data_IF_778546749340
#
_entry.id   IF_778546749340
#
_cell.length_a   1.000
_cell.length_b   1.000
_cell.length_c   1.000
_cell.angle_alpha   90.00
_cell.angle_beta   90.00
_cell.angle_gamma   90.00
#
_symmetry.space_group_name_H-M   'P 1'
#
loop_
_entity.id
_entity.type
_entity.pdbx_description
1 polymer ?
#
# COMPACT_ATOMS: atom_id res chain seq x y z
N UNK A 1 13.41 -14.35 2.39
CA UNK A 1 13.39 -13.31 3.12
C UNK A 1 13.12 -12.11 2.08
N UNK A 2 12.67 -10.81 1.99
CA UNK A 2 13.26 -9.90 0.97
C UNK A 2 14.54 -9.20 1.58
N UNK A 3 15.16 -9.41 0.61
CA UNK A 3 16.37 -8.73 -0.08
C UNK A 3 16.53 -7.06 0.65
N UNK A 4 17.80 -6.85 0.88
CA UNK A 4 18.15 -5.53 1.69
C UNK A 4 17.69 -4.36 1.14
N UNK A 5 17.64 -4.29 -0.49
CA UNK A 5 17.41 -3.09 -1.59
C UNK A 5 15.85 -3.75 -1.66
N UNK A 6 15.45 -4.40 -1.44
CA UNK A 6 13.65 -4.53 -1.52
C UNK A 6 13.46 -3.74 -0.13
N UNK A 7 13.80 -3.92 1.17
CA UNK A 7 13.56 -3.56 2.28
C UNK A 7 13.95 -2.04 1.88
N UNK A 8 14.82 -1.57 2.03
CA UNK A 8 15.14 0.36 1.73
C UNK A 8 13.96 0.57 0.60
N UNK A 9 13.77 0.10 -0.52
CA UNK A 9 12.63 0.35 -1.54
C UNK A 9 11.31 0.70 -0.77
N UNK A 10 10.84 0.19 0.15
CA UNK A 10 9.68 0.25 0.74
C UNK A 10 9.78 1.06 2.22
N UNK A 11 11.04 1.28 2.47
CA UNK A 11 11.24 1.95 3.79
C UNK A 11 11.39 1.44 4.73
N UNK A 12 11.04 0.02 4.80
CA UNK A 12 11.18 -1.15 5.62
C UNK A 12 12.62 -1.00 6.85
N UNK A 13 12.53 -0.85 7.75
CA UNK A 13 13.56 -0.10 8.73
C UNK A 13 13.53 -1.31 9.75
N UNK A 14 14.73 -1.78 10.48
CA UNK A 14 14.70 -2.23 11.59
C UNK A 14 14.58 -4.50 11.23
N UNK A 15 14.83 -5.25 12.32
CA UNK A 15 14.97 -6.66 12.12
C UNK A 15 13.53 -7.42 12.06
N UNK A 16 12.51 -6.60 11.62
CA UNK A 16 11.16 -7.38 11.55
C UNK A 16 11.19 -8.13 9.84
N UNK A 17 10.58 -9.67 10.02
CA UNK A 17 10.30 -10.71 9.03
C UNK A 17 9.75 -9.91 7.54
N UNK A 18 9.97 -9.82 6.80
CA UNK A 18 9.83 -9.84 5.74
C UNK A 18 10.09 -10.09 3.82
N UNK A 19 8.86 -11.04 3.93
CA UNK A 19 8.83 -12.00 2.62
C UNK A 19 8.08 -11.56 1.30
N UNK A 20 8.88 -11.57 0.07
CA UNK A 20 8.71 -11.59 -1.49
C UNK A 20 7.34 -12.19 -1.63
N UNK A 21 6.29 -12.00 -1.94
CA UNK A 21 5.42 -12.22 -2.54
C UNK A 21 5.82 -13.55 -3.23
N UNK A 22 6.17 -13.47 -4.22
CA UNK A 22 6.80 -14.30 -5.11
C UNK A 22 7.22 -15.93 -4.36
N UNK A 23 8.05 -15.71 -3.33
CA UNK A 23 8.76 -16.52 -2.79
C UNK A 23 7.48 -17.38 -1.97
N UNK A 24 6.39 -17.02 -1.70
CA UNK A 24 4.86 -17.35 -1.31
C UNK A 24 4.52 -18.13 -2.51
N UNK A 25 4.13 -17.60 -3.53
CA UNK A 25 3.56 -18.11 -4.93
C UNK A 25 4.50 -19.71 -5.04
N UNK A 26 5.77 -19.49 -4.66
CA UNK A 26 6.72 -20.81 -5.12
C UNK A 26 6.53 -21.51 -3.89
N UNK A 27 6.68 -21.32 -3.05
CA UNK A 27 5.78 -22.48 -1.81
C UNK A 27 5.18 -23.06 -1.84
N UNK A 28 3.69 -22.42 -2.35
CA UNK A 28 2.45 -22.81 -2.68
C UNK A 28 2.51 -23.76 -3.59
N UNK A 29 2.89 -23.40 -5.07
CA UNK A 29 3.39 -24.35 -6.01
C UNK A 29 4.07 -25.79 -5.33
N UNK A 30 5.34 -25.17 -4.75
CA UNK A 30 5.88 -26.70 -3.96
C UNK A 30 4.71 -27.55 -3.23
N UNK A 31 3.98 -27.14 -2.56
CA UNK A 31 3.20 -27.68 -1.73
C UNK A 31 2.17 -28.50 -2.27
N UNK A 32 1.30 -28.21 -3.18
CA UNK A 32 0.07 -28.62 -4.36
C UNK A 32 0.98 -29.52 -4.81
N UNK A 33 2.06 -29.52 -5.87
CA UNK A 33 2.89 -30.44 -5.63
C UNK A 33 3.30 -31.84 -5.08
N UNK A 34 3.74 -31.66 -3.83
CA UNK A 34 3.76 -33.00 -2.64
C UNK A 34 2.47 -33.23 -2.59
N UNK A 35 1.57 -32.81 -2.66
CA UNK A 35 -0.28 -32.91 -2.42
C UNK A 35 -0.52 -33.61 -3.41
N UNK A 36 -0.36 -33.49 -4.89
CA UNK A 36 -0.44 -34.27 -6.17
C UNK A 36 0.31 -35.81 -5.90
N UNK A 37 1.36 -35.67 -5.47
CA UNK A 37 2.43 -36.75 -5.48
C UNK A 37 2.11 -37.71 -4.52
N UNK A 38 1.87 -37.38 -3.48
CA UNK A 38 1.51 -38.18 -2.18
C UNK A 38 -0.07 -38.59 -1.99
N UNK A 39 -1.22 -38.35 -3.48
CA UNK A 39 -2.40 -38.30 -2.95
C UNK A 39 -2.97 -38.05 -2.27
N UNK A 40 -2.51 -37.06 -1.54
CA UNK A 40 -3.17 -36.57 -0.12
C UNK A 40 -3.59 -34.94 -0.34
N UNK A 41 -4.97 -34.90 0.51
CA UNK A 41 -5.11 -33.66 0.60
C UNK A 41 -4.42 -32.41 1.53
N UNK A 42 -4.41 -31.34 0.96
CA UNK A 42 -3.65 -30.13 1.58
C UNK A 42 -4.45 -29.04 2.22
N UNK A 43 -4.19 -28.74 3.21
CA UNK A 43 -4.50 -27.22 3.83
C UNK A 43 -3.34 -26.23 3.64
N UNK A 44 -3.22 -25.13 3.05
CA UNK A 44 -2.31 -24.32 3.59
C UNK A 44 -2.86 -23.24 4.39
N UNK A 45 -2.04 -22.86 5.10
CA UNK A 45 -1.99 -21.55 6.21
C UNK A 45 -1.39 -20.55 5.40
N UNK A 46 -1.74 -19.29 5.64
CA UNK A 46 -1.32 -18.11 5.25
C UNK A 46 -1.07 -16.98 6.22
N UNK A 47 -0.12 -17.03 7.31
CA UNK A 47 -0.36 -16.11 8.66
C UNK A 47 0.05 -14.78 8.50
N UNK A 48 0.73 -14.20 7.49
CA UNK A 48 1.00 -13.06 7.23
C UNK A 48 0.71 -12.13 5.63
N UNK A 49 0.24 -11.08 5.97
CA UNK A 49 -0.41 -10.18 4.89
C UNK A 49 0.33 -8.93 4.70
N UNK A 50 -0.38 -8.08 3.57
CA UNK A 50 0.14 -6.85 3.75
C UNK A 50 -0.99 -5.75 3.39
N UNK A 51 -0.77 -4.32 4.06
CA UNK A 51 -1.81 -3.30 3.34
C UNK A 51 -1.55 -2.75 2.59
N UNK A 52 -0.21 -2.65 1.61
CA UNK A 52 0.17 -2.19 0.48
C UNK A 52 -0.79 -3.26 -0.98
N UNK A 53 -1.06 -2.48 -1.78
CA UNK A 53 -1.59 -3.12 -2.78
C UNK A 53 -3.34 -2.87 -3.00
N UNK A 54 -4.21 -3.23 -4.28
CA UNK A 54 -5.55 -3.10 -4.61
C UNK A 54 -6.40 -3.77 -3.18
N UNK A 55 -7.39 -3.34 -2.36
CA UNK A 55 -8.14 -3.91 -1.42
C UNK A 55 -9.34 -3.81 -2.13
N UNK A 56 -9.53 -3.66 -3.31
CA UNK A 56 -10.87 -4.34 -4.13
C UNK A 56 -10.60 -5.45 -5.39
N UNK A 57 -9.50 -6.24 -5.50
CA UNK A 57 -9.39 -7.06 -6.25
C UNK A 57 -7.52 -7.33 -5.83
N UNK A 58 -7.99 -8.65 -5.78
CA UNK A 58 -6.49 -9.33 -5.42
C UNK A 58 -5.43 -9.21 -6.30
N UNK A 59 -4.45 -9.14 -5.61
CA UNK A 59 -2.71 -9.10 -6.43
C UNK A 59 -2.16 -10.41 -6.94
N UNK A 60 -1.02 -10.71 -7.54
CA UNK A 60 -0.81 -11.73 -8.58
C UNK A 60 -0.80 -12.82 -7.10
N UNK A 61 -0.21 -12.56 -5.84
CA UNK A 61 -1.02 -13.40 -4.97
C UNK A 61 -1.97 -14.25 -4.63
N UNK A 62 -3.06 -13.26 -4.73
CA UNK A 62 -4.40 -13.40 -4.31
C UNK A 62 -5.06 -14.53 -6.01
N UNK A 63 -4.62 -14.20 -6.62
CA UNK A 63 -4.51 -15.13 -8.37
C UNK A 63 -4.25 -16.32 -8.26
N UNK A 64 -3.24 -16.33 -8.03
CA UNK A 64 -2.33 -18.01 -7.43
C UNK A 64 -3.08 -18.39 -6.86
N UNK A 65 -3.30 -17.90 -5.70
CA UNK A 65 -3.94 -19.13 -4.45
C UNK A 65 -5.17 -19.41 -4.66
N UNK A 66 -6.23 -18.14 -5.38
CA UNK A 66 -7.76 -18.53 -5.83
C UNK A 66 -6.93 -20.19 -7.02
N UNK A 67 -6.51 -20.26 -7.91
CA UNK A 67 -5.94 -21.00 -8.90
C UNK A 67 -5.99 -21.92 -8.31
N UNK A 68 -5.31 -22.38 -6.48
CA UNK A 68 -4.86 -23.65 -5.91
C UNK A 68 -5.83 -24.22 -5.22
N UNK A 69 -6.82 -22.43 -4.87
CA UNK A 69 -7.90 -23.34 -4.06
C UNK A 69 -9.36 -23.91 -4.64
N UNK A 70 -9.52 -23.51 -6.09
CA UNK A 70 -10.08 -24.39 -7.16
C UNK A 70 -9.89 -26.13 -7.61
N UNK A 71 -8.55 -26.31 -6.77
CA UNK A 71 -8.29 -27.82 -6.79
C UNK A 71 -8.84 -28.33 -5.47
N UNK A 72 -9.49 -29.76 -6.65
CA UNK A 72 -10.30 -30.72 -5.36
C UNK A 72 -9.20 -30.85 -4.62
N UNK A 73 -9.25 -30.89 -3.07
CA UNK A 73 -8.59 -31.22 -2.07
C UNK A 73 -7.29 -30.82 -1.46
N UNK A 74 -7.17 -29.39 -1.99
CA UNK A 74 -6.35 -28.04 -1.61
C UNK A 74 -7.08 -26.90 -1.12
N UNK A 75 -6.86 -26.69 0.08
CA UNK A 75 -7.56 -25.11 0.65
C UNK A 75 -6.07 -24.54 1.33
N UNK A 76 -6.70 -23.15 0.87
CA UNK A 76 -5.79 -22.05 1.24
C UNK A 76 -6.88 -21.42 2.37
N UNK A 77 -5.72 -21.40 3.45
CA UNK A 77 -6.53 -19.94 4.56
C UNK A 77 -5.60 -18.67 4.91
N UNK A 78 -6.04 -17.58 4.48
CA UNK A 78 -4.96 -16.46 4.66
C UNK A 78 -5.86 -15.82 5.91
N UNK A 79 -4.50 -15.21 6.32
CA UNK A 79 -5.07 -14.48 7.90
C UNK A 79 -5.65 -13.07 7.31
N UNK A 80 -6.85 -12.29 7.89
CA UNK A 80 -7.10 -10.97 7.15
C UNK A 80 -6.33 -9.84 8.22
N UNK A 81 -5.27 -10.11 8.88
CA UNK A 81 -4.63 -9.20 9.41
C UNK A 81 -5.28 -8.62 10.77
N UNK A 82 -4.74 -7.38 11.22
CA UNK A 82 -5.23 -7.18 12.31
C UNK A 82 -5.01 -5.06 12.95
N UNK A 83 -5.21 -4.59 11.52
CA UNK A 83 -5.13 -3.57 11.00
C UNK A 83 -5.94 -2.42 11.74
N UNK A 84 -7.57 -3.26 11.65
CA UNK A 84 -8.75 -2.47 11.23
C UNK A 84 -8.47 -1.14 13.44
N UNK A 85 -7.85 -1.28 13.47
CA UNK A 85 -7.19 -0.37 14.64
C UNK A 85 -6.21 0.56 15.15
N UNK A 86 -5.53 0.47 14.26
CA UNK A 86 -3.87 1.10 13.42
C UNK A 86 -3.97 2.77 13.38
N UNK A 87 -5.34 2.91 12.77
CA UNK A 87 -5.60 4.37 11.89
C UNK A 87 -4.72 4.41 10.57
N UNK A 88 -4.24 3.27 9.84
CA UNK A 88 -3.55 3.29 8.91
C UNK A 88 -4.33 3.42 7.21
N UNK A 89 -5.27 3.68 7.53
CA UNK A 89 -6.14 4.13 6.52
C UNK A 89 -6.79 4.93 6.46
N UNK A 90 -7.12 5.54 5.23
CA UNK A 90 -7.93 6.78 5.12
C UNK A 90 -8.70 6.83 3.67
N UNK A 91 -10.02 7.05 3.87
CA UNK A 91 -10.87 6.59 2.90
C UNK A 91 -11.28 8.21 2.32
N UNK A 92 -11.70 8.77 1.29
CA UNK A 92 -12.86 9.73 0.76
C UNK A 92 -13.47 8.88 0.06
N UNK A 93 -15.03 9.24 0.08
CA UNK A 93 -15.89 8.31 -0.80
C UNK A 93 -16.80 9.48 -1.64
N UNK A 94 -16.25 10.69 -1.59
CA UNK A 94 -16.77 11.79 -3.34
C UNK A 94 -15.47 12.91 -2.79
N UNK A 95 -14.82 12.94 -4.10
CA UNK A 95 -13.56 14.17 -3.79
C UNK A 95 -14.41 14.82 -5.15
N UNK A 96 -15.42 15.92 -5.19
CA UNK A 96 -16.12 16.73 -6.41
C UNK A 96 -14.91 16.82 -7.67
N UNK A 97 -15.70 16.79 -8.87
CA UNK A 97 -14.45 17.41 -10.20
C UNK A 97 -13.75 18.26 -10.05
N UNK A 98 -12.61 18.07 -10.40
CA UNK A 98 -11.47 19.29 -10.24
C UNK A 98 -11.30 20.28 -8.61
N UNK A 99 -11.60 19.15 -8.15
CA UNK A 99 -11.73 19.50 -6.38
C UNK A 99 -10.44 18.83 -6.00
N UNK A 100 -10.06 19.72 -4.74
CA UNK A 100 -9.00 19.24 -3.45
C UNK A 100 -9.54 19.05 -2.59
N UNK A 101 -8.36 17.92 -1.67
CA UNK A 101 -8.82 17.91 -0.34
C UNK A 101 -7.28 17.47 0.45
N UNK A 102 -7.32 17.79 1.54
CA UNK A 102 -5.91 17.55 2.44
C UNK A 102 -5.81 16.65 2.96
N UNK A 103 -4.87 15.53 2.92
CA UNK A 103 -5.46 14.06 4.06
C UNK A 103 -4.03 13.91 4.87
N UNK A 104 -4.32 14.39 5.90
CA UNK A 104 -3.52 14.61 7.23
C UNK A 104 -2.89 13.26 8.04
N UNK A 105 -1.47 13.14 8.11
CA UNK A 105 -0.29 12.21 8.00
C UNK A 105 0.23 12.77 9.54
N UNK A 106 -0.26 12.02 10.62
CA UNK A 106 0.80 12.46 11.72
C UNK A 106 1.70 11.41 11.23
N UNK A 107 3.24 12.04 11.42
CA UNK A 107 4.69 11.19 11.08
C UNK A 107 5.23 11.09 12.74
N UNK A 108 4.93 10.18 13.21
CA UNK A 108 6.11 9.73 14.84
C UNK A 108 7.51 10.19 15.17
N UNK A 109 8.01 10.31 16.04
CA UNK A 109 9.33 10.58 16.70
C UNK A 109 10.35 9.23 15.48
N UNK A 110 11.26 10.00 15.11
CA UNK A 110 12.58 8.77 14.69
C UNK A 110 11.96 7.57 13.62
N UNK A 111 11.16 8.25 12.77
CA UNK A 111 10.66 7.30 11.34
C UNK A 111 11.72 7.65 10.10
N UNK A 112 12.28 6.25 10.29
CA UNK A 112 13.35 6.32 9.18
C UNK A 112 12.74 6.32 8.13
N UNK A 113 11.35 6.28 7.84
CA UNK A 113 10.80 5.80 6.24
C UNK A 113 9.84 4.80 6.05
N UNK A 114 8.76 5.28 5.31
CA UNK A 114 7.75 4.23 4.68
C UNK A 114 7.25 4.68 3.62
N UNK A 115 6.24 3.93 3.20
CA UNK A 115 5.67 3.57 1.89
C UNK A 115 4.17 3.72 2.20
N UNK A 116 3.55 4.89 1.57
CA UNK A 116 1.88 5.02 1.39
C UNK A 116 1.27 5.11 -0.09
N UNK A 117 0.46 4.51 -0.10
CA UNK A 117 -0.17 4.13 -1.62
C UNK A 117 -1.50 4.76 -1.56
N UNK A 118 -1.85 5.73 -2.40
CA UNK A 118 -3.01 5.98 -2.90
C UNK A 118 -3.86 5.36 -4.34
N UNK A 119 -4.77 4.80 -3.72
CA UNK A 119 -5.55 4.15 -4.51
C UNK A 119 -6.74 5.21 -5.08
N UNK A 120 -7.00 5.39 -6.57
CA UNK A 120 -7.90 6.42 -7.16
C UNK A 120 -8.77 5.41 -8.27
N UNK A 121 -9.93 5.27 -7.56
CA UNK A 121 -10.85 4.42 -8.31
C UNK A 121 -10.74 4.76 -9.64
N UNK A 122 -11.22 3.59 -10.48
CA UNK A 122 -11.59 3.97 -12.06
C UNK A 122 -13.00 4.30 -12.17
N UNK A 123 -13.17 5.24 -13.45
CA UNK A 123 -12.39 5.66 -14.19
C UNK A 123 -11.29 7.00 -13.71
N UNK A 124 -11.80 7.38 -12.21
CA UNK A 124 -10.90 8.73 -11.58
C UNK A 124 -9.40 8.58 -11.92
N UNK A 125 -8.70 9.71 -12.03
CA UNK A 125 -7.50 9.99 -11.50
C UNK A 125 -7.40 10.96 -10.80
N UNK A 126 -5.94 10.83 -9.97
CA UNK A 126 -5.82 11.69 -9.22
C UNK A 126 -3.94 12.09 -9.25
N UNK A 127 -3.66 13.50 -8.72
CA UNK A 127 -2.68 13.96 -8.47
C UNK A 127 -2.51 14.56 -7.28
N UNK A 128 -0.74 14.80 -6.49
CA UNK A 128 -0.31 14.86 -5.14
C UNK A 128 0.25 16.02 -4.95
N UNK A 129 0.05 16.54 -3.90
CA UNK A 129 1.03 17.56 -3.59
C UNK A 129 1.48 17.67 -1.80
N UNK A 130 2.52 17.46 -1.49
CA UNK A 130 2.70 17.68 -0.23
C UNK A 130 3.22 18.72 0.53
N UNK A 131 2.63 19.01 1.71
CA UNK A 131 3.02 19.93 2.96
C UNK A 131 3.41 19.20 3.62
N UNK A 132 5.06 19.49 4.49
CA UNK A 132 5.57 19.43 4.92
C UNK A 132 5.43 20.05 6.64
N UNK A 133 5.63 19.57 7.69
CA UNK A 133 5.01 20.18 9.31
C UNK A 133 5.21 21.64 9.03
N UNK A 134 6.89 21.66 8.70
CA UNK A 134 7.36 23.11 8.76
C UNK A 134 5.94 24.48 7.59
N UNK A 135 5.01 23.42 6.86
CA UNK A 135 4.58 24.21 5.63
C UNK A 135 5.27 24.47 4.60
N UNK A 136 6.58 23.51 4.31
CA UNK A 136 7.18 23.84 2.76
C UNK A 136 5.91 23.45 2.15
N UNK A 137 6.05 23.04 1.04
CA UNK A 137 5.11 22.76 0.01
C UNK A 137 5.78 22.78 -1.70
N UNK A 138 5.49 21.32 -1.95
CA UNK A 138 6.46 20.50 -2.94
C UNK A 138 6.15 21.11 -4.37
N UNK A 139 4.91 21.91 -4.39
CA UNK A 139 3.84 21.97 -5.81
C UNK A 139 3.21 20.39 -6.19
N UNK A 140 2.43 21.02 -7.15
CA UNK A 140 1.24 19.75 -7.58
C UNK A 140 2.53 18.66 -8.49
N UNK A 141 2.51 17.05 -8.00
CA UNK A 141 2.99 16.38 -9.23
C UNK A 141 1.64 15.80 -9.81
N UNK A 142 2.17 15.61 -10.69
CA UNK A 142 1.16 14.82 -12.03
C UNK A 142 2.15 13.83 -12.53
N UNK A 143 1.19 12.63 -13.02
CA UNK A 143 0.89 11.44 -13.71
C UNK A 143 2.12 12.01 -15.03
N UNK A 144 3.48 10.67 -14.61
CA UNK A 144 4.00 10.87 -16.03
C UNK A 144 4.57 9.64 -16.15
N UNK A 145 4.24 8.79 -16.69
CA UNK A 145 4.52 7.19 -17.12
C UNK A 145 5.91 7.28 -17.17
N UNK A 146 6.28 6.15 -16.47
CA UNK A 146 7.67 5.50 -16.54
C UNK A 146 8.72 7.26 -15.65
N UNK A 147 8.35 8.12 -15.33
CA UNK A 147 9.17 9.01 -14.61
C UNK A 147 8.94 8.98 -13.16
N UNK A 148 9.82 8.70 -12.22
CA UNK A 148 10.20 9.35 -10.71
C UNK A 148 9.77 10.36 -10.56
N UNK A 149 9.29 11.14 -9.67
CA UNK A 149 9.36 12.10 -9.19
C UNK A 149 10.70 12.14 -7.63
N UNK A 150 11.07 12.96 -7.86
CA UNK A 150 11.58 13.18 -6.50
C UNK A 150 11.79 14.42 -5.83
N UNK A 151 11.07 14.71 -4.80
CA UNK A 151 10.83 15.98 -3.78
C UNK A 151 11.92 16.06 -2.92
N UNK A 152 12.78 16.91 -2.46
CA UNK A 152 13.30 17.48 -1.50
C UNK A 152 12.95 18.03 -0.41
N UNK A 153 12.75 17.97 0.64
CA UNK A 153 12.59 19.49 1.59
C UNK A 153 13.53 19.60 2.03
N UNK A 154 13.65 21.00 2.16
CA UNK A 154 14.74 21.35 2.25
C UNK A 154 14.73 21.89 4.11
N UNK A 155 13.93 22.34 4.82
CA UNK A 155 13.78 22.59 5.72
C UNK A 155 13.97 20.88 7.02
N UNK A 156 13.02 20.25 6.51
CA UNK A 156 12.74 18.94 6.84
C UNK A 156 14.41 17.90 6.88
N UNK A 157 14.63 18.40 5.75
CA UNK A 157 15.79 17.64 4.87
C UNK A 157 15.02 15.88 4.54
N UNK A 158 13.75 15.84 4.44
CA UNK A 158 13.24 14.67 4.01
C UNK A 158 12.50 14.48 2.51
N UNK A 159 13.25 13.29 2.00
CA UNK A 159 13.39 13.31 0.76
C UNK A 159 12.24 12.09 0.13
N UNK A 160 11.45 12.92 -0.67
CA UNK A 160 9.90 11.81 -1.14
C UNK A 160 9.75 11.03 -2.81
N UNK A 161 9.74 10.54 -2.72
CA UNK A 161 9.50 9.62 -4.20
C UNK A 161 8.14 9.44 -4.64
N UNK A 162 7.88 9.91 -5.40
CA UNK A 162 6.47 9.62 -5.90
C UNK A 162 6.18 9.03 -7.62
N UNK A 163 5.93 7.94 -7.30
CA UNK A 163 5.60 7.07 -8.73
C UNK A 163 4.11 6.57 -8.94
N UNK A 164 3.60 6.83 -10.40
CA UNK A 164 1.91 7.30 -10.61
C UNK A 164 2.06 5.82 -11.54
N UNK A 165 1.28 5.32 -11.45
CA UNK A 165 0.77 3.91 -12.07
C UNK A 165 -0.56 4.04 -12.33
N UNK A 166 -0.66 4.68 -13.78
CA UNK A 166 -2.18 5.15 -14.04
C UNK A 166 -3.52 4.46 -14.34
N UNK A 167 -3.02 2.63 -14.63
CA UNK A 167 -3.80 1.62 -14.55
C UNK A 167 -3.07 0.92 -14.12
N UNK A 168 -3.61 0.00 -13.11
CA UNK A 168 -3.20 -0.99 -12.18
C UNK A 168 -3.25 -2.12 -12.99
N UNK A 169 -2.67 -3.25 -13.24
CA UNK A 169 -2.90 -5.16 -14.06
C UNK A 169 -4.45 -5.42 -13.22
N UNK A 170 -4.45 -5.21 -12.06
CA UNK A 170 -5.03 -5.74 -11.00
C UNK A 170 -6.37 -5.87 -11.07
N UNK A 171 -6.31 -4.37 -10.49
CA UNK A 171 -7.68 -3.63 -10.80
C UNK A 171 -8.25 -2.49 -11.45
N UNK A 172 -7.28 -2.36 -12.70
CA UNK A 172 -8.10 -0.97 -13.37
C UNK A 172 -7.53 0.14 -12.88
N UNK A 173 -7.26 0.24 -11.63
CA UNK A 173 -7.75 1.56 -10.67
C UNK A 173 -5.84 2.28 -10.64
N UNK A 174 -5.76 3.41 -10.53
CA UNK A 174 -4.73 4.06 -10.81
C UNK A 174 -4.22 4.06 -9.27
N UNK A 175 -2.94 3.67 -8.93
CA UNK A 175 -1.66 3.89 -7.91
C UNK A 175 -0.78 4.70 -7.87
N UNK A 176 -0.97 5.89 -7.23
CA UNK A 176 0.12 6.67 -6.54
C UNK A 176 0.57 6.40 -5.37
N UNK A 177 1.91 6.01 -5.76
CA UNK A 177 2.97 5.22 -4.38
C UNK A 177 3.97 6.57 -4.17
N UNK A 178 3.77 7.12 -3.05
CA UNK A 178 4.81 8.03 -1.82
C UNK A 178 5.42 7.03 -1.14
N UNK A 179 6.53 7.59 -1.39
CA UNK A 179 7.66 6.64 -0.42
C UNK A 179 8.41 7.92 0.23
N UNK A 180 8.35 7.96 1.86
CA UNK A 180 9.17 9.12 2.68
C UNK A 180 10.49 8.44 2.81
N UNK A 181 11.68 9.36 3.13
CA UNK A 181 12.62 8.83 3.70
C UNK A 181 13.40 10.15 4.44
N UNK A 182 13.52 9.51 5.59
CA UNK A 182 13.57 10.63 6.48
C UNK A 182 13.01 11.71 7.05
N UNK A 183 11.45 11.10 7.17
CA UNK A 183 10.53 12.15 7.56
C UNK A 183 10.34 12.80 8.59
N UNK A 184 10.56 14.22 8.63
CA UNK A 184 10.52 15.02 9.66
C UNK A 184 9.00 15.06 10.32
N UNK A 185 9.04 14.50 12.34
CA UNK A 185 7.96 14.36 12.91
C UNK A 185 7.17 15.58 12.96
N UNK A 186 6.07 14.89 12.40
CA UNK A 186 4.63 16.17 12.91
C UNK A 186 3.77 15.85 11.70
N UNK A 187 3.19 16.86 11.47
CA UNK A 187 1.55 16.62 10.77
C UNK A 187 1.96 16.82 9.26
N UNK A 188 1.90 16.22 8.22
CA UNK A 188 2.23 16.01 6.86
C UNK A 188 1.09 16.32 6.42
N UNK A 189 1.07 16.72 5.39
CA UNK A 189 -0.62 16.89 4.88
C UNK A 189 -0.59 16.98 3.19
N UNK A 190 -0.58 15.41 2.69
CA UNK A 190 -1.15 14.85 1.52
C UNK A 190 -2.34 15.57 1.12
N UNK A 191 -1.67 16.39 -0.24
CA UNK A 191 -3.05 17.24 -0.87
C UNK A 191 -3.49 16.26 -2.22
N UNK A 192 -4.66 16.14 -2.16
CA UNK A 192 -5.23 14.96 -3.07
C UNK A 192 -6.04 16.29 -4.28
N UNK A 193 -5.51 15.94 -5.44
CA UNK A 193 -6.62 16.75 -6.75
C UNK A 193 -6.92 15.68 -7.11
N UNK A 194 -8.41 15.60 -7.86
CA UNK A 194 -9.20 15.36 -9.16
C UNK A 194 -8.62 15.80 -10.02
N UNK A 195 -8.08 14.81 -11.01
CA UNK A 195 -7.55 15.67 -12.43
C UNK A 195 -9.27 15.52 -13.48
N UNK A 196 -10.26 14.53 -13.03
CA UNK A 196 -11.50 14.69 -13.86
C UNK A 196 -12.43 15.37 -13.81
N UNK A 197 -13.45 15.21 -14.62
CA UNK A 197 -14.61 16.12 -14.76
C UNK A 197 -15.59 15.34 -13.93
N UNK A 198 -15.30 14.30 -13.24
CA UNK A 198 -16.23 13.28 -12.61
C UNK A 198 -15.86 13.55 -11.06
N UNK A 199 -16.84 12.76 -10.07
CA UNK A 199 -16.66 13.34 -8.60
C UNK A 199 -15.50 11.80 -8.83
N UNK A 200 -14.40 11.54 -8.11
CA UNK A 200 -13.53 10.15 -7.51
C UNK A 200 -13.76 9.94 -6.24
N UNK A 201 -13.49 8.89 -5.95
CA UNK A 201 -13.48 7.91 -4.31
C UNK A 201 -11.69 7.37 -5.04
N UNK A 202 -11.27 7.47 -3.46
CA UNK A 202 -9.77 6.93 -3.08
C UNK A 202 -9.78 6.34 -2.06
N UNK A 203 -8.69 5.68 -2.01
CA UNK A 203 -8.28 5.36 -0.55
C UNK A 203 -6.73 5.42 -0.57
N UNK A 204 -6.12 5.27 0.95
CA UNK A 204 -5.15 5.53 1.20
C UNK A 204 -4.72 4.61 2.45
N UNK A 205 -3.33 3.81 1.90
CA UNK A 205 -2.73 3.07 3.11
C UNK A 205 -1.32 3.34 3.54
N UNK A 206 -0.91 3.27 4.96
CA UNK A 206 0.02 2.52 5.57
C UNK A 206 0.73 1.96 5.37
N UNK A 207 1.86 1.08 5.54
CA UNK A 207 1.76 -0.24 5.79
C UNK A 207 1.61 -0.76 7.02
N UNK A 208 1.57 -2.19 7.48
CA UNK A 208 1.30 -3.13 8.41
C UNK A 208 2.41 -2.63 9.57
N UNK A 209 1.60 -2.31 10.96
CA UNK A 209 1.84 -1.88 12.20
C UNK A 209 3.44 -2.34 12.17
N UNK A 210 3.91 -3.28 11.62
CA UNK A 210 5.02 -3.82 11.65
C UNK A 210 6.29 -3.28 10.94
N UNK A 211 5.70 -2.78 10.06
CA UNK A 211 6.62 -2.07 8.95
C UNK A 211 6.49 -0.35 9.36
N UNK A 212 6.16 0.25 9.94
CA UNK A 212 6.03 1.49 10.25
C UNK A 212 6.56 1.67 11.76
N UNK A 213 6.50 3.02 12.80
CA UNK A 213 7.23 3.26 13.36
C UNK A 213 5.94 3.89 13.94
N UNK A 214 5.46 3.11 15.44
CA UNK A 214 4.35 3.35 16.85
C UNK A 214 4.19 5.39 16.37
N UNK A 215 3.25 5.73 15.98
CA UNK A 215 2.78 7.15 15.93
C UNK A 215 2.80 8.00 14.72
N UNK A 216 3.10 6.67 13.66
CA UNK A 216 2.76 7.35 12.35
C UNK A 216 1.12 6.77 11.89
N UNK A 217 0.42 8.04 11.75
CA UNK A 217 -0.89 7.46 11.50
C UNK A 217 -1.77 8.33 10.84
N UNK A 218 -2.92 8.32 9.76
CA UNK A 218 -3.86 9.53 9.44
C UNK A 218 -4.67 9.71 10.58
N UNK A 219 -5.00 11.24 10.49
CA UNK A 219 -5.57 11.81 11.41
C UNK A 219 -7.41 11.88 11.64
N UNK A 220 -7.66 11.21 10.33
CA UNK A 220 -9.48 10.79 9.88
C UNK A 220 -9.03 9.63 9.46
N UNK A 221 -8.71 8.54 10.41
CA UNK A 221 -8.68 7.04 9.23
C UNK A 221 -9.70 6.58 9.76
N UNK A 222 -9.95 5.61 8.36
CA UNK A 222 -11.31 4.89 8.41
C UNK A 222 -10.88 3.51 8.65
N UNK A 223 -11.92 2.50 10.10
CA UNK A 223 -11.32 1.60 10.01
C UNK A 223 -11.88 0.34 9.23
N UNK A 224 -12.91 0.89 7.92
CA UNK A 224 -13.34 -0.39 6.67
C UNK A 224 -12.24 -0.34 6.13
N UNK A 225 -12.39 -1.79 5.40
CA UNK A 225 -11.30 -1.95 3.86
C UNK A 225 -9.77 -1.99 4.60
N UNK A 226 -9.90 -2.69 6.26
CA UNK A 226 -8.29 -2.71 6.38
C UNK A 226 -7.67 -4.44 6.56
N UNK A 227 -8.39 -5.45 5.44
CA UNK A 227 -8.40 -6.57 5.28
C UNK A 227 -7.18 -6.72 4.70
N UNK A 228 -5.93 -7.32 5.23
CA UNK A 228 -4.65 -7.38 4.46
C UNK A 228 -4.81 -8.28 3.06
N UNK A 229 -3.99 -7.78 2.61
CA UNK A 229 -3.98 -9.30 1.29
C UNK A 229 -2.82 -9.83 1.94
N UNK A 230 -2.90 -11.74 1.43
CA UNK A 230 -3.89 -12.09 0.36
C UNK A 230 -5.10 -12.71 0.63
N UNK A 231 -5.60 -11.54 1.97
CA UNK A 231 -7.34 -12.54 2.58
C UNK A 231 -8.66 -10.98 1.95
N UNK A 232 -8.06 -10.41 1.54
CA UNK A 232 -9.08 -9.50 0.34
C UNK A 232 -9.58 -9.93 -1.02
N UNK A 233 -9.22 -11.27 -0.82
CA UNK A 233 -9.56 -11.87 -2.45
C UNK A 233 -10.70 -13.21 -2.55
#
# INVERSE_FOLDING_TARGET
EAKENIREYYGITGDVPCYMENDIMLGVRYLARIAYRRRRPMVVCIGMGTSLGSHYRGGALGEVLQSYGNLRGFIVVAACGNEGNTSHHFHQEELGARQETDVELRVGSREDGFTTELWCKAPGLCSVGLISPGGEYSGRTYARVGERQVIRFLLEKTVVYIDYLLVSFESGDECVRIRFFGPEEGIWRIRVFNETDIPVQFDMWLPIRDFIRQGTYFLRPDPNITICDPANN
#
